data_IF_695325849272
#
_entry.id   IF_695325849272
#
_cell.length_a   1.000
_cell.length_b   1.000
_cell.length_c   1.000
_cell.angle_alpha   90.00
_cell.angle_beta   90.00
_cell.angle_gamma   90.00
#
_symmetry.space_group_name_H-M   'P 1'
#
loop_
_entity.id
_entity.type
_entity.pdbx_description
1 polymer ?
#
# COMPACT_ATOMS: atom_id res chain seq x y z
N UNK A 1 8.19 10.45 -2.91
CA UNK A 1 9.20 11.36 -3.26
C UNK A 1 10.36 11.10 -2.75
N UNK A 2 12.18 11.43 -3.13
CA UNK A 2 13.32 11.06 -2.32
C UNK A 2 13.35 12.00 -1.59
N UNK A 3 14.28 11.33 -0.18
CA UNK A 3 14.07 12.13 0.92
C UNK A 3 14.12 13.34 1.03
N UNK A 4 15.18 13.63 0.15
CA UNK A 4 15.88 15.23 0.38
C UNK A 4 15.01 15.92 0.34
N UNK A 5 14.01 15.51 -1.41
CA UNK A 5 12.63 16.82 -1.31
C UNK A 5 11.63 16.71 -0.21
N UNK A 6 11.34 15.30 0.44
CA UNK A 6 10.54 15.28 1.49
C UNK A 6 10.43 16.92 2.76
N UNK A 7 11.61 17.26 2.65
CA UNK A 7 11.79 18.75 3.31
C UNK A 7 12.35 19.38 2.90
N UNK A 8 13.13 19.59 1.54
CA UNK A 8 13.08 21.05 0.85
C UNK A 8 11.99 21.59 0.17
N UNK A 9 11.46 21.93 0.99
CA UNK A 9 10.33 23.09 0.10
C UNK A 9 10.59 24.04 -1.56
N UNK A 10 11.50 23.74 -1.26
CA UNK A 10 12.47 24.90 -2.62
C UNK A 10 12.31 24.02 -3.98
N UNK A 11 11.88 22.59 -4.08
CA UNK A 11 11.39 21.99 -4.80
C UNK A 11 9.72 21.16 -5.01
N UNK A 12 9.22 21.96 -4.15
CA UNK A 12 7.82 21.29 -3.80
C UNK A 12 6.91 21.73 -5.22
N UNK A 13 6.95 22.81 -5.22
CA UNK A 13 6.17 23.69 -7.28
C UNK A 13 6.24 22.58 -8.23
N UNK A 14 7.50 21.87 -8.20
CA UNK A 14 7.92 20.87 -9.05
C UNK A 14 6.68 19.44 -8.84
N UNK A 15 6.43 19.03 -7.26
CA UNK A 15 5.75 17.58 -7.02
C UNK A 15 4.32 18.48 -7.12
N UNK A 16 4.06 19.46 -6.92
CA UNK A 16 2.81 19.85 -6.88
C UNK A 16 1.87 20.12 -8.10
N UNK A 17 3.13 20.46 -8.99
CA UNK A 17 2.35 20.71 -10.65
C UNK A 17 2.63 19.16 -11.36
N UNK A 18 3.46 18.35 -10.78
CA UNK A 18 3.40 16.84 -11.14
C UNK A 18 1.81 16.14 -10.43
N UNK A 19 1.67 16.61 -9.05
CA UNK A 19 0.61 15.60 -8.30
C UNK A 19 -0.84 15.82 -9.12
N UNK A 20 -0.75 17.58 -9.37
CA UNK A 20 -2.27 18.59 -9.60
C UNK A 20 -2.55 17.87 -11.37
N UNK A 21 -1.12 18.32 -11.75
CA UNK A 21 -1.26 17.86 -13.63
C UNK A 21 -2.05 16.81 -13.62
N UNK A 22 -1.49 15.16 -13.02
CA UNK A 22 -2.13 13.80 -13.35
C UNK A 22 -3.53 13.72 -12.20
N UNK A 23 -3.99 13.98 -11.36
CA UNK A 23 -4.96 14.24 -10.48
C UNK A 23 -5.97 14.64 -11.63
N UNK A 24 -5.79 16.34 -12.53
CA UNK A 24 -6.36 16.73 -13.29
C UNK A 24 -6.62 16.27 -14.41
N UNK A 25 -5.82 15.21 -15.16
CA UNK A 25 -5.92 14.68 -16.47
C UNK A 25 -6.89 13.61 -16.13
N UNK A 26 -6.77 13.70 -15.21
CA UNK A 26 -7.86 11.97 -15.22
C UNK A 26 -8.58 12.16 -13.67
N UNK A 27 -9.28 13.49 -13.44
CA UNK A 27 -10.40 13.74 -12.52
C UNK A 27 -11.71 13.12 -12.90
N UNK A 28 -12.12 12.61 -13.54
CA UNK A 28 -13.38 12.02 -14.03
C UNK A 28 -13.48 10.35 -14.94
N UNK A 29 -11.95 9.89 -14.78
CA UNK A 29 -11.87 8.37 -15.30
C UNK A 29 -11.97 7.73 -14.71
N UNK A 30 -12.87 6.65 -14.81
CA UNK A 30 -14.02 5.35 -13.93
C UNK A 30 -13.16 4.65 -14.06
N UNK A 31 -12.20 4.09 -14.52
CA UNK A 31 -11.61 3.05 -13.95
C UNK A 31 -10.48 3.32 -12.50
N UNK A 32 -9.92 4.67 -12.70
CA UNK A 32 -9.26 5.27 -11.18
C UNK A 32 -10.70 4.63 -10.24
N UNK A 33 -9.87 3.83 -9.12
CA UNK A 33 -10.82 3.54 -7.93
C UNK A 33 -10.25 4.39 -6.92
N UNK A 34 -8.76 4.76 -6.30
CA UNK A 34 -8.33 5.33 -5.68
C UNK A 34 -7.26 6.40 -6.07
N UNK A 35 -6.82 7.37 -5.61
CA UNK A 35 -5.75 7.69 -5.50
C UNK A 35 -4.60 8.06 -3.85
N UNK A 36 -3.37 6.81 -4.02
CA UNK A 36 -2.59 6.28 -3.51
C UNK A 36 -1.25 7.69 -3.53
N UNK A 37 -1.68 8.57 -2.66
CA UNK A 37 -0.63 9.85 -2.72
C UNK A 37 0.83 9.95 -2.46
N UNK A 38 1.17 9.30 -1.30
CA UNK A 38 2.16 9.20 -0.59
C UNK A 38 2.58 7.54 -0.09
N UNK A 39 3.43 6.92 -0.94
CA UNK A 39 3.92 5.19 -0.55
C UNK A 39 4.54 5.51 1.12
N UNK A 40 4.26 5.32 2.25
CA UNK A 40 4.84 5.25 3.39
C UNK A 40 5.57 6.13 3.60
N UNK A 41 5.08 7.38 3.77
CA UNK A 41 5.83 8.70 4.13
C UNK A 41 6.76 8.35 5.47
N UNK A 42 6.45 7.58 6.25
CA UNK A 42 7.23 6.81 7.30
C UNK A 42 8.50 6.39 7.38
N UNK A 43 8.77 5.87 6.22
CA UNK A 43 10.20 4.81 5.54
C UNK A 43 11.38 5.70 6.14
N UNK A 44 11.89 5.18 5.80
CA UNK A 44 13.58 5.59 5.98
C UNK A 44 13.66 6.55 6.76
N UNK A 45 13.56 6.27 8.28
CA UNK A 45 13.32 7.41 9.24
C UNK A 45 13.07 9.10 9.21
N UNK A 46 11.87 9.05 8.07
CA UNK A 46 11.14 10.16 8.25
C UNK A 46 10.60 10.52 8.70
N UNK A 47 9.54 9.43 8.86
CA UNK A 47 8.85 9.70 10.05
C UNK A 47 7.49 11.04 10.32
N UNK A 48 7.66 11.62 11.10
CA UNK A 48 6.85 13.10 11.52
C UNK A 48 7.26 14.04 10.36
N UNK A 49 8.93 14.34 9.71
CA UNK A 49 9.06 14.70 8.57
C UNK A 49 8.47 14.85 7.39
N UNK A 50 8.11 13.99 7.29
CA UNK A 50 6.72 13.60 6.25
C UNK A 50 5.50 14.58 6.20
N UNK A 51 5.04 14.66 7.42
CA UNK A 51 3.85 15.32 7.63
C UNK A 51 3.40 16.59 7.03
N UNK A 52 4.72 17.54 6.96
CA UNK A 52 4.34 19.02 5.73
C UNK A 52 4.32 18.54 4.57
N UNK A 53 4.59 17.37 3.92
CA UNK A 53 4.56 17.31 2.46
C UNK A 53 3.36 15.87 2.17
N UNK A 54 2.75 15.30 3.19
CA UNK A 54 1.36 14.61 3.22
C UNK A 54 0.32 15.66 3.33
N UNK A 55 0.36 16.69 4.02
CA UNK A 55 -0.52 17.43 3.88
C UNK A 55 -0.70 18.11 2.49
N UNK A 56 -0.03 18.67 2.18
CA UNK A 56 0.55 19.17 0.90
C UNK A 56 -0.28 18.30 -0.35
N UNK A 57 0.36 17.11 -0.47
CA UNK A 57 0.48 16.17 -1.60
C UNK A 57 -1.45 15.70 -1.20
N UNK A 58 -2.08 15.90 -0.12
CA UNK A 58 -3.56 15.90 0.12
C UNK A 58 -4.29 17.32 -0.91
N UNK A 59 -4.19 18.70 -0.77
CA UNK A 59 -4.29 19.79 -1.26
C UNK A 59 -4.11 20.08 -2.55
N UNK A 60 -3.11 19.32 -2.91
CA UNK A 60 -2.55 18.82 -4.75
C UNK A 60 -3.38 18.65 -5.45
N UNK A 61 -3.30 16.99 -4.48
CA UNK A 61 -4.75 15.92 -5.58
C UNK A 61 -6.04 16.57 -5.45
N UNK A 62 -6.83 17.12 -4.21
CA UNK A 62 -8.01 17.91 -4.25
C UNK A 62 -7.72 19.22 -5.11
N UNK A 63 -6.87 20.09 -5.65
CA UNK A 63 -6.85 20.87 -6.66
C UNK A 63 -7.08 20.34 -7.68
N UNK A 64 -6.40 19.00 -7.91
CA UNK A 64 -7.05 18.51 -8.90
C UNK A 64 -8.75 17.76 -9.31
N UNK A 65 -9.64 18.18 -8.34
CA UNK A 65 -10.77 17.73 -8.64
C UNK A 65 -10.79 16.62 -8.89
N UNK A 66 -10.70 15.41 -8.63
CA UNK A 66 -10.84 14.26 -8.89
C UNK A 66 -12.42 13.30 -8.03
N UNK A 67 -12.57 12.88 -9.16
CA UNK A 67 -14.11 12.37 -9.07
C UNK A 67 -13.88 11.19 -7.96
N UNK A 68 -12.63 10.26 -7.66
CA UNK A 68 -12.37 9.28 -7.12
C UNK A 68 -11.82 10.17 -5.96
N UNK A 69 -12.23 8.76 -4.56
CA UNK A 69 -11.26 8.95 -3.41
C UNK A 69 -10.14 9.01 -3.59
N UNK A 70 -9.55 9.43 -2.25
CA UNK A 70 -8.04 9.69 -1.85
C UNK A 70 -7.45 9.35 -0.84
N UNK A 71 -6.64 8.98 -0.79
CA UNK A 71 -5.89 8.07 -0.05
C UNK A 71 -4.08 8.34 0.47
N UNK A 72 -4.04 8.28 1.70
CA UNK A 72 -2.11 7.72 2.03
C UNK A 72 -2.43 6.72 3.09
N UNK A 73 -1.53 5.00 2.49
CA UNK A 73 -1.41 4.16 3.74
C UNK A 73 -0.63 4.40 4.93
N UNK A 74 -1.91 3.99 5.93
CA UNK A 74 -0.84 3.77 7.35
C UNK A 74 -0.29 2.41 7.54
N UNK A 75 0.79 2.16 8.32
CA UNK A 75 1.43 1.04 8.29
C UNK A 75 2.19 0.50 9.84
N UNK A 76 2.47 1.89 10.44
CA UNK A 76 3.05 1.83 11.59
C UNK A 76 1.77 2.59 12.90
N UNK A 77 2.06 2.37 13.74
CA UNK A 77 1.38 2.96 15.31
C UNK A 77 1.89 3.55 15.96
N UNK A 78 3.58 4.03 15.73
CA UNK A 78 4.06 4.84 16.30
C UNK A 78 4.45 6.23 15.89
N UNK A 79 3.84 6.58 15.05
CA UNK A 79 3.44 7.59 14.28
C UNK A 79 2.58 8.97 14.26
N UNK A 80 2.29 8.75 15.42
CA UNK A 80 0.32 9.38 15.98
C UNK A 80 0.35 10.56 15.34
N UNK A 81 0.99 11.85 15.23
CA UNK A 81 0.26 13.01 14.77
C UNK A 81 0.58 12.64 12.92
N UNK A 82 1.41 11.86 12.27
CA UNK A 82 1.08 11.63 10.72
C UNK A 82 -0.17 10.77 10.51
N UNK A 83 -0.15 9.61 11.37
CA UNK A 83 -1.59 8.94 11.52
C UNK A 83 -2.74 9.38 11.46
N UNK A 84 -2.79 10.56 12.20
CA UNK A 84 -4.07 11.50 12.56
C UNK A 84 -4.20 11.84 11.44
N UNK A 85 -3.63 12.66 10.32
CA UNK A 85 -3.44 13.35 9.73
C UNK A 85 -3.89 12.90 8.06
N UNK A 86 -3.11 11.72 8.01
CA UNK A 86 -3.64 10.61 7.06
C UNK A 86 -5.23 10.40 7.48
N UNK A 87 -5.42 9.64 8.58
CA UNK A 87 -6.58 8.97 8.70
C UNK A 87 -7.88 10.09 8.93
N UNK A 88 -7.56 11.40 8.84
CA UNK A 88 -8.50 12.64 8.46
C UNK A 88 -8.62 12.81 7.58
N UNK A 89 -7.58 12.94 6.48
CA UNK A 89 -7.78 13.64 5.58
C UNK A 89 -8.28 12.49 4.02
N UNK A 90 -7.85 11.21 4.71
CA UNK A 90 -8.35 10.14 3.64
C UNK A 90 -9.74 9.74 3.19
N UNK A 91 -10.43 9.73 2.24
CA UNK A 91 -11.51 9.46 2.07
C UNK A 91 -11.92 8.38 2.07
N UNK A 92 -10.86 7.11 1.97
CA UNK A 92 -11.16 5.51 2.32
C UNK A 92 -9.65 5.58 3.33
N UNK A 93 -9.93 4.63 4.18
CA UNK A 93 -8.50 4.17 4.41
C UNK A 93 -7.79 2.83 3.91
N UNK A 94 -6.63 3.61 4.07
CA UNK A 94 -5.58 2.30 3.31
C UNK A 94 -4.90 1.81 4.42
N UNK A 95 -4.38 0.70 4.65
CA UNK A 95 -3.13 0.55 5.45
C UNK A 95 -2.20 -0.73 4.65
N UNK A 96 -1.15 -1.18 5.85
CA UNK A 96 0.26 -2.04 5.25
C UNK A 96 -0.23 -3.05 6.51
N UNK A 97 -0.09 -4.07 6.38
CA UNK A 97 0.22 -5.21 7.25
C UNK A 97 0.95 -6.43 6.58
N UNK A 98 2.44 -6.60 6.78
CA UNK A 98 2.85 -7.76 6.39
C UNK A 98 2.82 -9.11 7.81
N UNK A 99 2.47 -8.31 8.95
CA UNK A 99 1.68 -9.55 9.87
C UNK A 99 1.25 -11.30 9.73
N UNK A 100 0.75 -11.81 10.82
CA UNK A 100 0.15 -12.77 10.82
C UNK A 100 -1.11 -12.58 11.31
N UNK A 101 -2.30 -13.07 10.74
CA UNK A 101 -3.88 -12.81 11.06
C UNK A 101 -3.83 -12.37 12.23
N UNK A 102 -3.38 -12.53 13.32
CA UNK A 102 -3.13 -11.65 14.39
C UNK A 102 -3.26 -10.42 14.58
N UNK A 103 -2.17 -10.19 13.94
CA UNK A 103 -2.00 -8.71 13.91
C UNK A 103 -2.62 -7.63 13.08
N UNK A 104 -2.66 -8.36 11.81
CA UNK A 104 -4.05 -8.18 10.49
C UNK A 104 -5.16 -7.85 11.46
N UNK A 105 -5.86 -8.59 12.15
CA UNK A 105 -7.41 -8.53 12.58
C UNK A 105 -7.44 -6.89 13.79
N UNK A 106 -5.89 -7.06 14.75
CA UNK A 106 -5.71 -6.24 15.35
C UNK A 106 -6.42 -4.58 14.77
N UNK A 107 -5.40 -4.81 13.62
CA UNK A 107 -5.01 -3.25 12.95
C UNK A 107 -6.25 -3.09 12.59
N UNK A 108 -7.51 -3.99 11.59
CA UNK A 108 -8.48 -3.63 11.49
C UNK A 108 -9.51 -3.44 12.30
N UNK A 109 -9.26 -3.82 13.75
CA UNK A 109 -10.28 -3.00 14.94
C UNK A 109 -10.50 -2.04 15.18
N UNK A 110 -8.97 -1.44 14.89
CA UNK A 110 -8.08 -0.02 15.12
C UNK A 110 -8.77 0.82 14.04
N UNK A 111 -8.77 0.65 12.84
CA UNK A 111 -9.07 1.15 11.79
C UNK A 111 -10.47 1.09 11.55
N UNK A 112 -11.42 0.30 11.71
CA UNK A 112 -13.20 0.29 11.80
C UNK A 112 -13.63 1.25 12.43
N UNK A 113 -12.77 1.96 13.58
CA UNK A 113 -13.52 2.87 14.78
C UNK A 113 -13.51 4.24 13.83
N UNK A 114 -12.71 4.77 12.52
CA UNK A 114 -13.25 5.75 11.58
C UNK A 114 -14.44 5.97 10.90
N UNK A 115 -15.16 4.54 10.55
CA UNK A 115 -16.38 4.47 9.52
C UNK A 115 -15.95 4.74 8.65
N UNK A 116 -15.02 4.56 7.98
CA UNK A 116 -14.38 4.60 6.49
C UNK A 116 -14.35 3.28 6.02
N UNK A 117 -14.58 3.38 4.49
CA UNK A 117 -14.21 2.07 3.49
C UNK A 117 -12.70 1.52 4.16
N UNK A 118 -12.16 0.59 4.29
CA UNK A 118 -10.83 -0.26 4.65
C UNK A 118 -10.61 -0.57 2.99
N UNK A 119 -9.29 -0.54 2.68
CA UNK A 119 -8.55 -1.25 2.06
C UNK A 119 -6.57 -1.81 2.42
N UNK A 120 -6.79 -3.10 2.51
CA UNK A 120 -4.78 -3.64 2.73
C UNK A 120 -4.55 -3.13 1.21
N UNK A 121 -3.79 -2.12 1.55
CA UNK A 121 -2.82 -2.16 -0.06
C UNK A 121 -1.64 -2.63 -0.04
N UNK A 122 -0.79 -2.84 1.07
CA UNK A 122 0.00 -4.00 1.28
C UNK A 122 0.35 -4.95 2.31
N UNK A 123 0.44 -6.44 1.70
CA UNK A 123 0.33 -7.52 2.42
C UNK A 123 0.95 -8.42 1.76
N UNK A 124 0.97 -9.56 2.70
CA UNK A 124 1.57 -10.93 2.43
C UNK A 124 3.18 -10.99 2.03
N UNK A 125 3.96 -11.52 3.43
CA UNK A 125 4.37 -12.32 3.81
C UNK A 125 5.33 -13.73 4.07
N UNK A 126 5.02 -14.30 3.53
CA UNK A 126 5.35 -15.95 3.65
C UNK A 126 6.06 -16.16 4.76
N UNK A 127 7.51 -15.71 5.06
CA UNK A 127 8.31 -15.96 6.39
C UNK A 127 7.23 -15.28 7.56
N UNK A 128 6.31 -14.49 7.55
CA UNK A 128 5.91 -13.61 8.46
C UNK A 128 4.23 -14.50 9.06
N UNK A 129 4.00 -15.69 8.64
CA UNK A 129 3.24 -16.29 8.13
C UNK A 129 1.67 -15.15 7.91
N UNK A 130 2.14 -14.10 7.01
CA UNK A 130 1.20 -13.46 5.95
C UNK A 130 0.47 -14.39 5.28
N UNK A 131 -0.34 -14.86 4.39
CA UNK A 131 -0.31 -15.62 3.95
C UNK A 131 -1.57 -15.94 3.20
N UNK A 132 -1.98 -15.93 1.60
CA UNK A 132 -3.06 -15.41 0.61
C UNK A 132 -4.39 -16.20 1.49
N UNK A 133 -4.39 -17.87 1.97
CA UNK A 133 -5.13 -18.99 2.77
C UNK A 133 -5.76 -18.28 3.98
N UNK A 134 -5.11 -17.48 4.27
CA UNK A 134 -5.35 -16.87 5.80
C UNK A 134 -5.91 -15.38 5.87
N UNK A 135 -5.39 -14.81 5.06
CA UNK A 135 -5.69 -13.43 5.08
C UNK A 135 -7.31 -13.14 4.26
N UNK A 136 -6.98 -13.66 2.64
CA UNK A 136 -8.32 -13.44 1.91
C UNK A 136 -9.36 -13.70 2.47
N UNK A 137 -9.62 -15.19 3.16
CA UNK A 137 -10.94 -15.10 3.91
C UNK A 137 -11.52 -14.35 4.77
N UNK A 138 -10.40 -13.62 5.74
CA UNK A 138 -10.22 -12.53 6.49
C UNK A 138 -10.93 -11.42 5.79
N UNK A 139 -10.56 -10.47 5.10
CA UNK A 139 -10.76 -9.78 4.10
C UNK A 139 -12.05 -10.05 3.53
N UNK A 140 -12.31 -11.13 3.17
CA UNK A 140 -13.58 -10.71 2.15
C UNK A 140 -14.56 -10.85 3.08
N UNK A 141 -14.78 -11.89 4.50
CA UNK A 141 -15.63 -11.68 5.58
C UNK A 141 -16.16 -10.34 6.07
N UNK A 142 -15.10 -9.85 6.20
CA UNK A 142 -14.83 -8.41 6.57
C UNK A 142 -15.23 -7.80 5.48
N UNK A 143 -15.37 -7.53 4.61
CA UNK A 143 -15.71 -6.42 3.38
C UNK A 143 -14.48 -5.41 3.21
N UNK A 144 -13.35 -6.42 3.09
CA UNK A 144 -12.28 -5.25 3.35
C UNK A 144 -11.48 -5.54 1.58
N UNK A 145 -11.20 -4.37 0.86
CA UNK A 145 -10.80 -4.52 -0.21
C UNK A 145 -9.12 -5.10 0.32
N UNK A 146 -8.25 -5.76 -0.90
CA UNK A 146 -6.88 -5.83 -0.45
C UNK A 146 -6.46 -6.32 -2.36
N UNK A 147 -5.32 -5.56 -2.18
CA UNK A 147 -4.07 -6.16 -2.95
C UNK A 147 -2.64 -6.81 -2.17
N UNK A 148 -1.76 -7.56 -2.91
CA UNK A 148 -0.68 -8.15 -1.94
C UNK A 148 0.54 -7.55 -2.69
N UNK A 149 1.10 -7.09 -1.65
CA UNK A 149 2.65 -6.68 -2.25
C UNK A 149 3.59 -7.72 -2.93
N UNK A 150 4.21 -7.68 -4.37
CA UNK A 150 4.37 -8.70 -4.90
C UNK A 150 3.27 -9.23 -6.24
N UNK A 151 3.91 -9.25 -6.85
CA UNK A 151 3.16 -9.94 -8.74
C UNK A 151 3.51 -11.23 -9.33
N UNK A 152 4.53 -10.52 -10.06
CA UNK A 152 5.87 -10.97 -10.22
C UNK A 152 6.74 -10.74 -10.40
N UNK A 153 8.17 -12.18 -10.21
CA UNK A 153 9.45 -11.66 -10.17
C UNK A 153 9.59 -11.44 -10.89
N UNK A 154 9.92 -9.68 -11.09
CA UNK A 154 10.60 -8.99 -11.85
C UNK A 154 11.70 -8.08 -11.96
N UNK A 155 11.86 -6.90 -12.25
CA UNK A 155 12.78 -5.76 -12.07
C UNK A 155 13.16 -5.90 -10.60
N UNK A 156 12.09 -5.34 -8.91
CA UNK A 156 11.99 -5.49 -7.78
C UNK A 156 12.45 -6.76 -7.21
N UNK A 157 12.16 -7.59 -7.79
CA UNK A 157 12.82 -8.81 -7.34
C UNK A 157 12.45 -9.75 -5.67
N UNK A 158 11.26 -9.05 -5.69
CA UNK A 158 10.34 -9.38 -4.28
C UNK A 158 10.06 -10.59 -4.19
N UNK A 159 10.37 -11.32 -4.53
CA UNK A 159 10.79 -13.22 -4.17
C UNK A 159 12.22 -12.98 -3.44
N UNK A 160 13.21 -12.62 -2.89
CA UNK A 160 13.24 -12.71 -2.05
C UNK A 160 13.57 -11.57 -0.65
N UNK A 161 13.54 -11.80 0.23
CA UNK A 161 13.52 -11.40 1.49
C UNK A 161 14.00 -10.26 1.73
N UNK A 162 13.48 -8.85 2.47
CA UNK A 162 14.74 -7.53 2.40
C UNK A 162 15.59 -8.02 3.50
N UNK A 163 16.50 -6.71 2.55
CA UNK A 163 17.77 -6.72 2.73
C UNK A 163 18.88 -8.38 2.35
N UNK A 164 18.12 -9.12 1.22
CA UNK A 164 18.92 -10.01 0.62
C UNK A 164 20.16 -9.26 0.12
N UNK A 165 21.60 -9.63 -0.17
CA UNK A 165 22.37 -8.82 -1.06
C UNK A 165 22.32 -9.47 -2.40
N UNK A 166 23.08 -8.58 -3.56
CA UNK A 166 22.92 -8.53 -4.72
C UNK A 166 23.93 -10.56 -5.00
N UNK A 167 22.97 -10.82 -5.91
CA UNK A 167 23.28 -12.39 -6.09
C UNK A 167 23.64 -13.58 -5.08
N UNK A 168 22.44 -12.81 -3.92
CA UNK A 168 22.02 -14.25 -3.03
C UNK A 168 21.41 -15.54 -3.95
N UNK A 169 21.52 -16.94 -3.21
CA UNK A 169 21.06 -17.79 -4.28
C UNK A 169 19.24 -17.49 -3.69
N UNK A 170 18.62 -17.79 -4.99
CA UNK A 170 17.28 -18.05 -4.92
C UNK A 170 16.82 -18.26 -3.17
N UNK A 171 15.68 -17.82 -2.64
CA UNK A 171 15.04 -18.93 -1.24
C UNK A 171 14.74 -19.50 -1.82
N UNK A 172 14.51 -20.60 -0.71
CA UNK A 172 13.85 -21.81 -0.75
C UNK A 172 12.01 -21.55 -0.71
N UNK A 173 11.83 -20.53 0.16
CA UNK A 173 10.50 -19.99 -0.10
C UNK A 173 10.58 -18.23 -0.21
N UNK A 174 9.47 -18.22 -1.24
CA UNK A 174 9.54 -16.83 -1.91
C UNK A 174 9.08 -15.90 -0.98
N UNK A 175 9.57 -14.79 -0.77
CA UNK A 175 8.89 -13.75 0.40
C UNK A 175 7.42 -13.27 -0.28
N UNK A 176 7.78 -12.61 -1.37
CA UNK A 176 6.43 -11.90 -2.26
C UNK A 176 5.58 -12.20 -3.22
N UNK A 177 6.61 -12.32 -4.18
CA UNK A 177 5.96 -12.71 -5.31
C UNK A 177 4.94 -14.30 -5.49
N UNK A 178 4.17 -14.11 -6.49
CA UNK A 178 3.15 -15.06 -6.93
C UNK A 178 3.31 -15.73 -8.28
N UNK A 179 3.93 -15.05 -9.40
CA UNK A 179 4.32 -15.82 -10.68
C UNK A 179 5.75 -15.56 -10.82
N UNK A 180 6.34 -16.59 -11.64
CA UNK A 180 7.79 -16.54 -12.35
C UNK A 180 7.91 -15.17 -13.24
N UNK A 181 8.95 -14.90 -13.53
CA UNK A 181 9.18 -14.25 -15.16
C UNK A 181 8.86 -14.37 -16.17
N UNK A 182 8.36 -15.79 -16.72
CA UNK A 182 7.73 -16.45 -17.39
C UNK A 182 6.16 -16.22 -16.98
N UNK A 183 5.75 -15.78 -16.17
CA UNK A 183 3.63 -16.05 -15.61
C UNK A 183 3.75 -17.46 -15.38
N UNK A 184 4.39 -18.18 -14.98
CA UNK A 184 3.98 -19.75 -14.08
C UNK A 184 3.88 -19.22 -12.76
N UNK A 185 3.20 -20.00 -12.02
CA UNK A 185 2.97 -19.61 -10.55
C UNK A 185 4.26 -20.05 -10.03
N UNK A 186 4.57 -19.54 -8.90
CA UNK A 186 5.75 -20.02 -7.74
C UNK A 186 5.06 -21.41 -7.26
N UNK A 187 3.59 -20.89 -6.16
CA UNK A 187 2.84 -22.31 -6.09
C UNK A 187 1.44 -22.07 -6.62
N UNK A 188 1.37 -23.17 -7.81
CA UNK A 188 -0.09 -23.41 -8.24
C UNK A 188 -1.46 -23.47 -7.87
N UNK A 189 -1.35 -24.27 -6.22
CA UNK A 189 -2.37 -24.20 -5.41
C UNK A 189 -2.50 -23.08 -4.29
N UNK A 190 -1.67 -22.06 -4.28
CA UNK A 190 -1.87 -20.61 -4.17
C UNK A 190 -2.82 -20.06 -5.29
N UNK A 191 -2.29 -19.89 -6.42
CA UNK A 191 -2.66 -19.21 -7.45
C UNK A 191 -4.21 -19.57 -7.70
N UNK A 192 -4.23 -21.04 -7.59
CA UNK A 192 -5.54 -21.79 -7.55
C UNK A 192 -6.64 -21.06 -6.47
N UNK A 193 -6.22 -21.35 -4.92
CA UNK A 193 -6.71 -20.54 -4.08
C UNK A 193 -6.99 -18.85 -4.28
N UNK A 194 -6.11 -18.48 -4.44
CA UNK A 194 -6.53 -17.15 -5.30
C UNK A 194 -7.57 -17.04 -6.03
N UNK A 195 -7.69 -17.39 -7.02
CA UNK A 195 -8.17 -18.02 -8.43
C UNK A 195 -9.91 -17.61 -7.77
N UNK A 196 -9.89 -18.88 -6.76
CA UNK A 196 -11.16 -19.46 -6.16
C UNK A 196 -12.09 -18.08 -5.18
N UNK A 197 -10.85 -17.29 -4.11
CA UNK A 197 -11.48 -16.18 -3.51
C UNK A 197 -12.14 -15.20 -4.51
N UNK A 198 -11.83 -14.91 -5.74
CA UNK A 198 -12.19 -14.15 -6.34
C UNK A 198 -13.11 -13.95 -7.37
N UNK A 199 -13.22 -15.70 -7.64
CA UNK A 199 -14.81 -16.10 -8.25
C UNK A 199 -16.00 -15.56 -7.86
N UNK A 200 -16.51 -15.21 -8.13
CA UNK A 200 -18.03 -14.53 -7.84
C UNK A 200 -18.88 -16.27 -7.77
#
# INVERSE_FOLDING_TARGET
PGHERVVDKSCWNILEEYVTSIVSKFANDDRIIVWDLYNEPYNSGMGDKSLPLTRESFKWARNGKPSQPITVGVWSNDMADLNKVILELSDVITFHNYGDLSSVKDHIVQLKQYGRPLICTEWMRRNGNSLFKTHLPLFKSENIGCYSWGLVNGKTQTHFPWGSPEGAPEPEIWFHDVLKNNGEPYDPEEVRFIKQCNNK
#
